data_IF_142799366528
#
_entry.id   IF_142799366528
#
_cell.length_a   1.000
_cell.length_b   1.000
_cell.length_c   1.000
_cell.angle_alpha   90.00
_cell.angle_beta   90.00
_cell.angle_gamma   90.00
#
_symmetry.space_group_name_H-M   'P 1'
#
loop_
_entity.id
_entity.type
_entity.pdbx_description
1 polymer ?
#
# COMPACT_ATOMS: atom_id res chain seq x y z
N UNK A 1 44.12 11.13 -63.07
CA UNK A 1 43.41 12.53 -61.81
C UNK A 1 42.84 11.65 -61.10
N UNK A 2 43.66 11.77 -59.99
CA UNK A 2 43.31 11.08 -58.44
C UNK A 2 41.56 10.77 -57.56
N UNK A 3 40.47 10.16 -57.85
CA UNK A 3 39.56 9.90 -57.56
C UNK A 3 39.24 9.70 -55.81
N UNK A 4 39.47 10.90 -55.18
CA UNK A 4 39.64 11.09 -53.55
C UNK A 4 37.85 10.76 -52.98
N UNK A 5 38.33 9.97 -52.07
CA UNK A 5 36.76 9.62 -51.76
C UNK A 5 35.72 10.29 -50.87
N UNK A 6 34.90 10.94 -51.00
CA UNK A 6 34.20 11.60 -50.28
C UNK A 6 33.60 10.74 -49.05
N UNK A 7 34.37 11.83 -48.02
CA UNK A 7 33.90 11.52 -46.34
C UNK A 7 31.92 11.20 -46.44
N UNK A 8 31.42 10.54 -45.72
CA UNK A 8 30.24 10.52 -45.47
C UNK A 8 30.10 11.61 -45.38
N UNK A 9 29.28 12.22 -44.58
CA UNK A 9 28.24 13.37 -44.22
C UNK A 9 28.15 12.91 -42.60
N UNK A 10 28.49 13.39 -42.07
CA UNK A 10 28.24 12.89 -40.04
C UNK A 10 26.79 12.72 -40.19
N UNK A 11 26.32 11.14 -39.62
CA UNK A 11 25.47 10.66 -39.40
C UNK A 11 24.51 11.54 -38.30
N UNK A 12 23.15 11.74 -38.30
CA UNK A 12 22.66 12.57 -37.14
C UNK A 12 22.46 11.69 -35.79
N UNK A 13 23.60 12.02 -34.66
CA UNK A 13 23.57 11.81 -33.80
C UNK A 13 22.74 12.19 -32.77
N UNK A 14 21.51 12.58 -33.30
CA UNK A 14 20.19 12.74 -32.93
C UNK A 14 19.38 11.57 -32.37
N UNK A 15 19.39 10.76 -31.30
CA UNK A 15 18.80 9.54 -31.09
C UNK A 15 17.01 10.62 -30.94
N UNK A 16 16.48 10.33 -31.07
CA UNK A 16 14.76 10.79 -30.98
C UNK A 16 14.32 10.40 -29.20
N UNK A 17 14.16 11.63 -28.78
CA UNK A 17 13.60 11.72 -27.50
C UNK A 17 13.05 10.39 -26.97
N UNK A 18 11.99 10.36 -28.09
CA UNK A 18 10.64 9.14 -27.55
C UNK A 18 11.43 7.96 -27.82
N UNK A 19 12.31 7.57 -28.25
CA UNK A 19 13.01 6.20 -28.63
C UNK A 19 13.69 5.54 -27.42
N UNK A 20 12.59 4.33 -27.18
CA UNK A 20 13.27 2.99 -25.48
C UNK A 20 12.37 3.87 -24.75
N UNK A 21 11.68 4.58 -24.87
CA UNK A 21 10.44 5.08 -23.72
C UNK A 21 9.06 4.56 -23.67
N UNK A 22 8.20 3.77 -25.08
CA UNK A 22 7.82 2.51 -25.59
C UNK A 22 7.27 1.89 -24.62
N UNK A 23 8.31 0.84 -24.44
CA UNK A 23 8.53 -0.41 -23.96
C UNK A 23 8.18 0.11 -22.27
N UNK A 24 8.88 1.28 -21.67
CA UNK A 24 8.58 1.65 -20.29
C UNK A 24 7.21 1.95 -20.06
N UNK A 25 6.67 3.18 -21.08
CA UNK A 25 5.58 3.67 -20.74
C UNK A 25 4.17 2.05 -20.97
N UNK A 26 4.45 1.05 -21.47
CA UNK A 26 3.26 0.04 -21.47
C UNK A 26 3.82 -0.72 -20.34
N UNK A 27 4.85 -0.18 -19.92
CA UNK A 27 4.93 -1.78 -18.90
C UNK A 27 4.12 -1.11 -17.45
N UNK A 28 4.63 0.33 -17.57
CA UNK A 28 4.07 1.03 -16.78
C UNK A 28 2.27 0.73 -16.61
N UNK A 29 1.85 1.12 -17.87
CA UNK A 29 0.42 0.85 -17.85
C UNK A 29 -0.05 -0.49 -17.90
N UNK A 30 0.21 -1.15 -17.93
CA UNK A 30 -0.02 -2.49 -17.60
C UNK A 30 0.16 -2.84 -16.45
N UNK A 31 1.05 -2.39 -15.27
CA UNK A 31 1.41 -2.39 -14.07
C UNK A 31 0.06 -1.46 -13.27
N UNK A 32 0.01 -0.21 -14.23
CA UNK A 32 -1.18 0.93 -13.46
C UNK A 32 -2.73 -0.19 -13.58
N UNK A 33 -2.71 -0.74 -14.71
CA UNK A 33 -3.82 -1.67 -15.25
C UNK A 33 -4.14 -2.48 -13.95
N UNK A 34 -3.59 -3.63 -13.90
CA UNK A 34 -2.91 -4.69 -12.77
C UNK A 34 -3.26 -4.44 -11.06
N UNK A 35 -2.57 -3.30 -10.77
CA UNK A 35 -2.70 -2.41 -9.77
C UNK A 35 -4.40 -2.49 -9.82
N UNK A 36 -5.28 -1.58 -10.45
CA UNK A 36 -6.03 -0.64 -10.32
C UNK A 36 -7.42 -2.01 -10.27
N UNK A 37 -7.06 -2.92 -10.96
CA UNK A 37 -8.18 -4.63 -11.26
C UNK A 37 -7.42 -4.92 -9.43
N UNK A 38 -6.29 -5.10 -8.99
CA UNK A 38 -6.50 -5.80 -7.50
C UNK A 38 -7.12 -5.08 -6.65
N UNK A 39 -7.07 -3.47 -6.96
CA UNK A 39 -8.28 -2.51 -6.35
C UNK A 39 -9.11 -2.63 -6.00
N UNK A 40 -9.76 -3.22 -7.23
CA UNK A 40 -11.02 -3.39 -7.84
C UNK A 40 -11.61 -4.64 -6.82
N UNK A 41 -10.27 -5.87 -6.86
CA UNK A 41 -11.27 -7.20 -6.48
C UNK A 41 -10.80 -7.09 -4.78
N UNK A 42 -9.92 -5.78 -3.97
CA UNK A 42 -10.12 -5.67 -3.19
C UNK A 42 -11.02 -5.24 -2.17
N UNK A 43 -11.77 -4.20 -3.04
CA UNK A 43 -12.51 -3.34 -2.59
C UNK A 43 -14.06 -4.03 -2.82
N UNK A 44 -14.26 -5.13 -3.60
CA UNK A 44 -14.84 -5.81 -4.02
C UNK A 44 -15.66 -7.20 -3.08
N UNK A 45 -14.47 -7.65 -2.10
CA UNK A 45 -14.91 -8.54 -1.42
C UNK A 45 -15.35 -8.23 -0.12
N UNK A 46 -15.99 -8.56 0.48
CA UNK A 46 -17.12 -8.18 2.07
C UNK A 46 -15.73 -8.63 3.03
N UNK A 47 -15.40 -6.88 3.23
CA UNK A 47 -14.75 -6.87 4.41
C UNK A 47 -14.58 -7.20 5.68
N UNK A 48 -15.44 -8.20 5.76
CA UNK A 48 -15.56 -8.68 7.30
C UNK A 48 -14.62 -9.16 8.34
N UNK A 49 -13.82 -9.77 7.46
CA UNK A 49 -12.56 -10.55 8.19
C UNK A 49 -11.86 -9.28 8.73
N UNK A 50 -10.90 -8.59 7.51
CA UNK A 50 -10.31 -7.76 7.70
C UNK A 50 -10.04 -6.73 8.99
N UNK A 51 -11.35 -5.69 8.65
CA UNK A 51 -11.72 -5.52 10.30
C UNK A 51 -11.78 -5.90 11.41
N UNK A 52 -12.96 -7.05 11.19
CA UNK A 52 -13.24 -7.58 12.53
C UNK A 52 -12.03 -7.86 13.39
N UNK A 53 -11.05 -8.37 12.21
CA UNK A 53 -9.65 -8.63 13.54
C UNK A 53 -9.02 -7.56 14.05
N UNK A 54 -8.95 -6.86 13.25
CA UNK A 54 -8.60 -4.93 13.99
C UNK A 54 -8.83 -4.59 14.78
N UNK A 55 -10.54 -4.78 15.03
CA UNK A 55 -11.53 -4.35 16.15
C UNK A 55 -11.00 -5.49 17.08
N UNK A 56 -10.93 -6.61 16.93
CA UNK A 56 -10.46 -7.43 18.16
C UNK A 56 -9.16 -7.54 18.64
N UNK A 57 -8.32 -6.97 17.68
CA UNK A 57 -6.80 -7.10 18.08
C UNK A 57 -7.18 -5.57 19.48
N UNK A 58 -7.69 -4.19 18.79
CA UNK A 58 -7.39 -3.12 19.58
C UNK A 58 -8.02 -3.30 20.65
N UNK A 59 -9.32 -3.96 20.79
CA UNK A 59 -10.80 -4.19 22.23
C UNK A 59 -9.71 -5.19 23.11
N UNK A 60 -8.71 -6.44 22.53
CA UNK A 60 -8.01 -6.82 23.55
C UNK A 60 -6.32 -6.44 24.05
N UNK A 61 -6.26 -5.45 23.49
CA UNK A 61 -5.41 -4.02 23.89
C UNK A 61 -6.08 -2.96 24.79
N UNK A 62 -7.15 -2.51 24.49
CA UNK A 62 -7.55 -1.64 25.41
C UNK A 62 -8.50 -1.98 26.72
N UNK A 63 -8.52 -3.18 26.79
CA UNK A 63 -8.83 -4.05 28.14
C UNK A 63 -8.05 -4.04 29.23
N UNK A 64 -6.72 -4.20 28.53
CA UNK A 64 -5.66 -4.04 29.76
C UNK A 64 -4.97 -2.67 29.97
N UNK A 65 -5.73 -1.59 28.69
CA UNK A 65 -5.60 -0.27 29.58
C UNK A 65 -6.52 0.53 30.71
N UNK A 66 -7.35 -0.43 30.41
CA UNK A 66 -8.86 0.21 31.53
C UNK A 66 -8.88 -0.94 32.47
N UNK A 67 -8.37 -1.87 32.61
CA UNK A 67 -8.09 -2.66 34.02
C UNK A 67 -7.19 -2.09 35.30
N UNK A 68 -8.08 -0.82 35.36
CA UNK A 68 -7.76 -0.35 37.14
C UNK A 68 -7.61 -1.50 38.13
N UNK A 69 -6.57 -1.29 38.68
CA UNK A 69 -6.98 -2.68 39.88
C UNK A 69 -8.54 -2.42 39.95
N UNK A 70 -8.97 -3.53 40.93
CA UNK A 70 -10.13 -3.42 41.75
C UNK A 70 -9.61 -3.11 42.96
N UNK A 71 -10.00 -1.98 43.44
CA UNK A 71 -10.25 -1.41 44.51
C UNK A 71 -10.54 -2.58 45.57
N UNK A 72 -9.74 -3.24 46.26
CA UNK A 72 -10.41 -4.11 47.44
C UNK A 72 -10.79 -3.83 48.78
N UNK A 73 -11.37 -2.74 48.44
CA UNK A 73 -11.86 -1.65 49.33
C UNK A 73 -13.44 -2.08 49.47
N UNK A 74 -14.14 -3.13 48.34
CA UNK A 74 -15.83 -3.15 48.21
C UNK A 74 -15.74 -4.83 49.05
N UNK A 75 -15.32 -4.98 49.87
CA UNK A 75 -15.79 -5.76 50.42
C UNK A 75 -17.31 -5.99 50.95
N UNK A 76 -17.98 -7.56 50.78
CA UNK A 76 -19.37 -7.65 51.30
C UNK A 76 -19.50 -7.32 52.92
N UNK A 77 -19.74 -6.31 53.22
CA UNK A 77 -19.86 -6.30 55.13
C UNK A 77 -20.32 -5.02 55.32
N UNK A 78 -20.48 -3.43 54.72
CA UNK A 78 -20.75 -2.69 55.03
C UNK A 78 -22.22 -1.65 55.11
N UNK A 79 -23.27 -3.06 55.51
CA UNK A 79 -24.80 -2.41 55.71
C UNK A 79 -25.52 -3.45 56.64
N UNK A 80 -24.53 -3.96 57.50
CA UNK A 80 -25.62 -3.87 59.25
C UNK A 80 -25.32 -2.21 59.54
N UNK A 81 -26.64 -2.09 60.03
CA UNK A 81 -26.84 -0.91 61.53
C UNK A 81 -27.73 -0.01 61.06
N UNK A 82 -28.81 -0.19 61.94
CA UNK A 82 -29.72 0.89 62.06
C UNK A 82 -31.13 0.58 61.66
#
# INVERSE_FOLDING_TARGET
MENVPSTPAPGDLTVPLLSGWEGVGAGLLLLAALAVMVLLLAAARPGAGNRSEWQAWLDARSGRAGAAPADPADGPGAIAEG
#
